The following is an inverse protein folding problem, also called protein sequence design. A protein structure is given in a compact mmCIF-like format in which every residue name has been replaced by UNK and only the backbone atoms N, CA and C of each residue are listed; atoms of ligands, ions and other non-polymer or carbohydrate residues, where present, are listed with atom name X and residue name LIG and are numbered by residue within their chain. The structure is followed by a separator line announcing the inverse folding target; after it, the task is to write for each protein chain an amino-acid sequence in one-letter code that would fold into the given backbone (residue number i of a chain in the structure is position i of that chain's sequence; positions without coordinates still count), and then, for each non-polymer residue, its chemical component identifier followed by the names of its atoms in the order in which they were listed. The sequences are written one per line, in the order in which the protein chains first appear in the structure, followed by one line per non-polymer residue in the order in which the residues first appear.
data_IF_087957311927
#
_entry.id   IF_087957311927
#
_cell.length_a   1.000
_cell.length_b   1.000
_cell.length_c   1.000
_cell.angle_alpha   90.00
_cell.angle_beta   90.00
_cell.angle_gamma   90.00
#
_symmetry.space_group_name_H-M   'P 1'
#
loop_
_entity.id
_entity.type
_entity.pdbx_description
1 polymer ?
#
# COMPACT_ATOMS: atom_id res chain seq x y z
N UNK A 1 -8.59 0.46 -59.53
CA UNK A 1 -9.24 1.85 -59.85
C UNK A 1 -10.60 1.23 -58.81
N UNK A 2 -11.14 2.19 -58.14
CA UNK A 2 -12.14 2.72 -57.23
C UNK A 2 -13.51 2.58 -58.11
N UNK A 3 -14.46 1.31 -58.39
CA UNK A 3 -15.54 1.86 -58.95
C UNK A 3 -16.51 2.52 -58.04
N UNK A 4 -16.94 3.51 -57.79
CA UNK A 4 -18.04 4.41 -56.94
C UNK A 4 -19.18 3.67 -58.08
N UNK A 5 -20.12 2.85 -57.16
CA UNK A 5 -21.71 2.90 -57.72
C UNK A 5 -22.14 4.34 -57.17
N UNK A 6 -23.40 5.03 -58.15
CA UNK A 6 -24.28 5.72 -57.36
C UNK A 6 -25.17 4.56 -58.07
N UNK A 7 -26.07 4.91 -56.53
CA UNK A 7 -27.91 4.41 -56.86
C UNK A 7 -28.63 5.79 -56.85
N UNK A 8 -29.10 6.11 -58.04
CA UNK A 8 -30.19 7.30 -57.87
C UNK A 8 -31.55 6.50 -58.02
N UNK A 9 -32.30 6.42 -57.49
CA UNK A 9 -33.82 6.19 -57.04
C UNK A 9 -34.60 7.46 -56.84
N UNK A 10 -36.04 7.82 -58.12
CA UNK A 10 -36.63 8.35 -57.70
C UNK A 10 -37.79 7.84 -57.30
N UNK A 11 -38.28 8.34 -55.94
CA UNK A 11 -39.93 7.93 -55.83
C UNK A 11 -40.52 9.27 -55.75
N UNK A 12 -41.49 9.06 -56.40
CA UNK A 12 -43.09 9.87 -56.41
C UNK A 12 -44.01 9.67 -55.46
N UNK A 13 -44.36 10.48 -54.57
CA UNK A 13 -45.13 10.00 -53.88
C UNK A 13 -46.53 11.54 -54.38
N UNK A 14 -47.63 11.02 -54.41
CA UNK A 14 -48.58 11.91 -54.46
C UNK A 14 -49.03 11.90 -53.47
N UNK A 15 -49.76 12.77 -52.48
CA UNK A 15 -51.16 13.16 -51.34
C UNK A 15 -50.11 13.86 -50.20
N UNK A 16 -50.90 14.35 -49.50
CA UNK A 16 -49.72 15.48 -48.53
C UNK A 16 -50.01 15.14 -46.94
N UNK A 17 -49.07 14.13 -46.86
CA UNK A 17 -48.72 13.93 -45.83
C UNK A 17 -47.45 13.55 -44.99
N UNK A 18 -46.65 14.86 -45.10
CA UNK A 18 -44.99 15.48 -44.82
C UNK A 18 -44.83 14.17 -43.92
N UNK A 19 -43.85 12.95 -44.40
CA UNK A 19 -42.97 12.12 -43.46
C UNK A 19 -41.81 12.57 -44.39
N UNK A 20 -40.74 12.82 -43.10
CA UNK A 20 -39.23 13.04 -43.20
C UNK A 20 -38.50 11.87 -43.24
N UNK A 21 -37.96 11.31 -44.49
CA UNK A 21 -37.03 9.99 -44.77
C UNK A 21 -35.77 10.88 -44.84
N UNK A 22 -35.45 10.28 -43.18
CA UNK A 22 -34.13 10.42 -42.58
C UNK A 22 -33.35 9.29 -43.44
N UNK A 23 -32.51 9.15 -44.34
CA UNK A 23 -31.69 8.27 -44.66
C UNK A 23 -29.84 8.81 -43.98
N UNK A 24 -29.36 8.06 -42.62
CA UNK A 24 -27.80 8.73 -42.87
C UNK A 24 -27.24 8.03 -43.94
N UNK A 25 -26.67 9.29 -44.09
CA UNK A 25 -25.54 9.39 -45.13
C UNK A 25 -24.13 8.55 -44.53
N UNK A 26 -23.56 7.57 -44.80
CA UNK A 26 -22.21 7.25 -44.46
C UNK A 26 -21.28 8.09 -45.60
N UNK A 27 -20.29 8.68 -44.89
CA UNK A 27 -19.56 9.59 -45.84
C UNK A 27 -18.21 8.07 -45.43
N UNK A 28 -17.70 7.67 -46.45
CA UNK A 28 -16.87 7.01 -46.04
C UNK A 28 -15.37 7.66 -47.03
N UNK A 29 -14.99 8.53 -46.48
CA UNK A 29 -13.27 9.13 -46.70
C UNK A 29 -12.49 7.78 -45.84
N UNK A 30 -11.44 7.61 -46.52
CA UNK A 30 -10.49 6.60 -46.76
C UNK A 30 -10.02 5.68 -45.31
N UNK A 31 -10.40 6.91 -44.16
CA UNK A 31 -10.03 6.55 -42.77
C UNK A 31 -11.36 6.47 -41.45
N UNK A 32 -12.49 6.86 -41.95
CA UNK A 32 -13.37 6.17 -40.66
C UNK A 32 -14.85 6.30 -41.16
N UNK A 33 -15.25 6.17 -40.52
CA UNK A 33 -17.05 5.79 -40.40
C UNK A 33 -17.72 6.53 -39.68
N UNK A 34 -18.80 7.45 -40.32
CA UNK A 34 -19.71 8.46 -38.85
C UNK A 34 -21.11 7.28 -38.82
N UNK A 35 -21.91 6.64 -37.96
CA UNK A 35 -23.01 6.42 -38.25
C UNK A 35 -23.73 7.53 -37.59
N UNK A 36 -24.81 8.13 -37.44
CA UNK A 36 -25.62 8.80 -36.75
C UNK A 36 -27.22 8.10 -37.14
N UNK A 37 -27.82 7.51 -35.92
CA UNK A 37 -29.13 7.03 -36.16
C UNK A 37 -29.99 7.79 -35.34
N UNK A 38 -31.20 8.28 -35.15
CA UNK A 38 -31.81 9.06 -34.61
C UNK A 38 -33.68 8.25 -34.54
N UNK A 39 -33.74 8.16 -33.23
CA UNK A 39 -35.18 7.91 -33.21
C UNK A 39 -36.14 8.63 -32.03
N UNK A 40 -37.06 9.28 -32.91
CA UNK A 40 -37.79 10.21 -32.34
C UNK A 40 -37.08 11.12 -31.77
N UNK A 41 -37.81 11.92 -30.19
CA UNK A 41 -37.49 13.38 -30.20
C UNK A 41 -36.32 13.12 -28.90
N UNK A 42 -35.78 11.77 -29.04
CA UNK A 42 -34.76 11.93 -28.27
C UNK A 42 -33.05 12.22 -28.51
N UNK A 43 -32.47 12.76 -28.25
CA UNK A 43 -31.03 13.25 -28.44
C UNK A 43 -30.06 12.00 -29.33
N UNK A 44 -29.61 12.26 -30.56
CA UNK A 44 -28.95 10.86 -30.86
C UNK A 44 -27.80 10.24 -30.79
N UNK A 45 -28.06 9.15 -30.72
CA UNK A 45 -26.92 8.33 -30.49
C UNK A 45 -25.44 8.22 -32.03
N UNK A 46 -24.78 8.55 -32.30
CA UNK A 46 -23.78 8.22 -33.15
C UNK A 46 -22.76 7.01 -32.48
N UNK A 47 -21.88 7.12 -33.35
CA UNK A 47 -20.83 6.10 -33.37
C UNK A 47 -19.87 6.37 -34.60
N UNK A 48 -18.35 6.73 -34.25
CA UNK A 48 -17.48 6.89 -35.10
C UNK A 48 -16.34 5.86 -35.11
N UNK A 49 -15.87 5.48 -36.10
CA UNK A 49 -14.76 4.68 -36.33
C UNK A 49 -14.12 4.99 -37.30
N UNK A 50 -12.68 5.25 -36.33
CA UNK A 50 -11.43 5.59 -36.95
C UNK A 50 -10.67 4.41 -36.81
N UNK A 51 -10.38 3.61 -38.03
CA UNK A 51 -10.09 2.80 -38.34
C UNK A 51 -8.64 2.27 -38.52
N UNK A 52 -7.80 3.32 -38.35
CA UNK A 52 -6.39 3.65 -39.12
C UNK A 52 -4.99 3.46 -37.81
N UNK A 53 -5.27 4.12 -36.70
CA UNK A 53 -4.41 4.25 -35.82
C UNK A 53 -4.74 4.20 -34.01
N UNK A 54 -6.09 4.17 -33.83
CA UNK A 54 -6.02 5.21 -32.67
C UNK A 54 -7.80 4.58 -31.60
N UNK A 55 -8.01 3.27 -32.02
CA UNK A 55 -9.24 2.71 -31.13
C UNK A 55 -10.70 3.53 -30.97
N UNK A 56 -11.21 3.01 -30.62
CA UNK A 56 -12.73 2.58 -30.10
C UNK A 56 -13.61 3.44 -29.62
N UNK A 57 -14.63 4.30 -29.80
CA UNK A 57 -15.61 5.21 -28.77
C UNK A 57 -16.79 4.72 -28.73
N UNK A 58 -17.37 4.86 -27.69
CA UNK A 58 -18.69 4.40 -27.88
C UNK A 58 -19.76 5.00 -26.36
N UNK A 59 -20.92 6.08 -27.20
CA UNK A 59 -21.47 6.96 -26.37
C UNK A 59 -23.11 6.60 -26.44
N UNK A 60 -24.21 6.45 -25.08
CA UNK A 60 -25.41 6.37 -25.05
C UNK A 60 -26.04 7.35 -24.39
N UNK A 61 -27.16 8.03 -24.90
CA UNK A 61 -27.57 9.33 -24.07
C UNK A 61 -28.91 8.77 -23.04
N UNK A 62 -29.02 7.79 -22.22
CA UNK A 62 -29.12 7.25 -21.30
C UNK A 62 -28.48 6.47 -20.38
N UNK A 63 -27.53 7.44 -20.04
CA UNK A 63 -26.49 7.24 -18.42
C UNK A 63 -25.53 6.58 -17.91
N UNK A 64 -24.54 6.00 -19.21
CA UNK A 64 -22.93 5.68 -18.83
C UNK A 64 -21.99 5.82 -20.31
N UNK A 65 -21.16 5.69 -20.09
CA UNK A 65 -19.85 5.83 -21.33
C UNK A 65 -19.23 4.28 -20.86
N UNK A 66 -19.25 3.19 -21.79
CA UNK A 66 -18.29 1.79 -21.65
C UNK A 66 -16.81 1.89 -22.30
N UNK A 67 -16.43 1.49 -21.57
CA UNK A 67 -14.70 1.10 -22.23
C UNK A 67 -14.57 -0.50 -21.76
N UNK A 68 -15.26 -1.33 -22.75
CA UNK A 68 -15.10 -2.84 -22.61
C UNK A 68 -14.57 -3.52 -24.20
N UNK A 69 -13.54 -4.99 -23.22
CA UNK A 69 -12.69 -5.52 -24.06
C UNK A 69 -13.67 -6.52 -25.07
N UNK A 70 -13.12 -7.26 -26.14
CA UNK A 70 -13.83 -8.19 -27.20
C UNK A 70 -14.26 -9.21 -26.87
N UNK A 71 -14.61 -9.59 -25.48
CA UNK A 71 -14.93 -10.43 -25.12
C UNK A 71 -15.20 -10.45 -23.99
N UNK A 72 -16.42 -11.27 -23.52
CA UNK A 72 -17.35 -11.70 -21.74
C UNK A 72 -17.82 -10.51 -21.76
N UNK A 73 -17.97 -9.09 -21.60
CA UNK A 73 -18.62 -8.30 -20.87
C UNK A 73 -17.32 -8.02 -19.59
N UNK A 74 -16.35 -7.61 -20.07
CA UNK A 74 -14.67 -7.49 -19.43
C UNK A 74 -14.90 -6.08 -19.93
N UNK A 75 -14.41 -5.20 -18.54
CA UNK A 75 -14.26 -3.37 -18.56
C UNK A 75 -14.96 -2.83 -17.30
N UNK A 76 -14.75 -1.06 -17.77
CA UNK A 76 -15.64 -0.54 -16.65
C UNK A 76 -16.22 0.28 -17.71
N UNK A 77 -17.01 0.85 -16.81
CA UNK A 77 -18.32 1.61 -17.36
C UNK A 77 -17.98 3.05 -16.24
N UNK A 78 -18.13 4.22 -16.88
CA UNK A 78 -18.48 5.50 -16.42
C UNK A 78 -19.88 5.77 -16.13
N UNK A 79 -20.38 5.93 -14.77
CA UNK A 79 -21.56 6.29 -14.39
C UNK A 79 -21.69 7.97 -14.86
N UNK A 80 -23.39 8.21 -14.94
CA UNK A 80 -23.35 9.54 -14.52
C UNK A 80 -22.98 10.54 -13.65
N UNK A 81 -22.46 9.78 -12.80
CA UNK A 81 -22.07 10.49 -11.04
C UNK A 81 -19.52 10.26 -11.36
N UNK A 82 -19.47 9.84 -12.61
CA UNK A 82 -18.31 9.55 -12.99
C UNK A 82 -17.52 8.71 -12.31
N UNK A 83 -18.17 7.77 -11.41
CA UNK A 83 -17.99 6.25 -10.67
C UNK A 83 -17.14 5.32 -12.22
N UNK A 84 -16.01 4.80 -11.17
CA UNK A 84 -16.07 3.25 -12.22
C UNK A 84 -16.91 2.26 -11.82
N UNK A 85 -17.57 1.65 -12.58
CA UNK A 85 -18.60 1.02 -12.50
C UNK A 85 -18.13 -0.26 -13.11
N UNK A 86 -17.56 -1.64 -12.80
CA UNK A 86 -17.23 -2.71 -13.45
C UNK A 86 -18.72 -3.34 -14.10
N UNK A 87 -18.21 -3.83 -15.28
CA UNK A 87 -18.76 -4.92 -16.01
C UNK A 87 -19.06 -6.26 -15.00
N UNK A 88 -20.03 -7.12 -15.57
CA UNK A 88 -20.49 -7.98 -14.58
C UNK A 88 -19.45 -9.06 -14.36
N UNK A 89 -18.36 -9.14 -15.27
CA UNK A 89 -17.05 -10.38 -15.12
C UNK A 89 -15.66 -9.51 -14.79
N UNK A 90 -15.76 -8.58 -14.14
CA UNK A 90 -14.45 -7.42 -14.41
C UNK A 90 -14.42 -7.64 -12.75
N UNK A 91 -13.17 -8.12 -12.38
CA UNK A 91 -12.53 -8.29 -11.08
C UNK A 91 -11.87 -6.88 -10.54
N UNK A 92 -11.17 -6.42 -11.73
CA UNK A 92 -10.10 -5.16 -11.21
C UNK A 92 -9.88 -4.63 -12.02
N UNK A 93 -9.82 -2.75 -12.00
CA UNK A 93 -9.07 -2.31 -12.84
C UNK A 93 -7.70 -2.01 -12.54
N UNK A 94 -7.00 -1.31 -13.92
CA UNK A 94 -5.48 -1.98 -13.92
C UNK A 94 -4.99 -0.70 -14.36
N UNK A 95 -3.76 -0.30 -14.39
CA UNK A 95 -3.03 0.48 -14.49
C UNK A 95 -1.82 -0.01 -14.96
N UNK A 96 -1.54 -0.35 -16.18
CA UNK A 96 0.19 -1.20 -17.20
C UNK A 96 0.94 -0.13 -17.52
N UNK A 97 2.52 -0.73 -17.23
CA UNK A 97 3.54 -0.03 -17.96
C UNK A 97 3.22 -0.81 -19.57
N UNK A 98 4.21 -0.20 -20.27
CA UNK A 98 4.78 -0.44 -21.71
C UNK A 98 5.20 -1.74 -22.26
N UNK A 99 5.48 -2.43 -20.93
CA UNK A 99 6.26 -4.04 -21.11
C UNK A 99 4.87 -4.74 -20.46
N UNK A 100 3.81 -4.16 -20.05
CA UNK A 100 2.89 -4.86 -19.77
C UNK A 100 2.31 -5.55 -18.54
N UNK A 101 3.52 -4.71 -17.28
CA UNK A 101 3.29 -5.14 -16.18
C UNK A 101 2.31 -4.07 -15.42
N UNK A 102 1.93 -4.54 -14.22
CA UNK A 102 0.67 -3.43 -13.31
C UNK A 102 1.48 -2.53 -12.96
N UNK A 103 1.23 -1.57 -12.68
CA UNK A 103 1.68 0.12 -12.00
C UNK A 103 0.77 0.20 -10.89
N UNK A 104 -1.20 -0.13 -11.23
CA UNK A 104 -1.93 0.20 -10.02
C UNK A 104 -2.59 -1.03 -10.59
N UNK A 105 -3.31 -1.90 -9.38
CA UNK A 105 -4.63 -2.51 -9.32
C UNK A 105 -5.22 -1.96 -7.96
N UNK A 106 -6.95 -1.65 -9.17
CA UNK A 106 -7.92 -1.70 -8.29
C UNK A 106 -9.08 -2.72 -8.07
N UNK A 107 -9.54 -3.16 -6.73
CA UNK A 107 -10.64 -4.41 -7.04
C UNK A 107 -12.04 -3.89 -7.27
N UNK A 108 -12.24 -3.87 -8.59
CA UNK A 108 -13.69 -3.36 -8.91
C UNK A 108 -15.43 -3.73 -8.34
N UNK A 109 -15.19 -4.89 -8.14
CA UNK A 109 -15.99 -6.06 -7.88
C UNK A 109 -16.07 -6.79 -6.21
N UNK A 110 -17.08 -6.61 -5.17
CA UNK A 110 -17.79 -7.23 -3.94
C UNK A 110 -17.23 -8.25 -4.39
N UNK A 111 -17.28 -9.45 -6.25
CA UNK A 111 -17.37 -10.85 -5.97
C UNK A 111 -16.09 -11.36 -5.93
N UNK A 112 -14.82 -10.47 -5.98
CA UNK A 112 -13.34 -10.94 -6.59
C UNK A 112 -12.88 -11.52 -5.03
N UNK A 113 -13.02 -10.52 -4.02
CA UNK A 113 -12.56 -10.43 -2.73
C UNK A 113 -13.47 -9.89 -1.47
N UNK A 114 -13.51 -10.10 -0.67
CA UNK A 114 -13.66 -9.43 0.65
C UNK A 114 -13.48 -8.13 0.77
N UNK A 115 -12.17 -7.25 0.63
CA UNK A 115 -10.97 -7.02 0.55
C UNK A 115 -10.01 -6.06 -0.67
N UNK A 116 -10.22 -4.85 -0.63
CA UNK A 116 -10.02 -3.63 -1.72
C UNK A 116 -8.70 -3.57 -1.26
N UNK A 117 -7.71 -4.35 -1.86
CA UNK A 117 -5.99 -3.74 -1.78
C UNK A 117 -6.01 -3.16 -3.18
N UNK A 118 -4.68 -1.89 -2.78
CA UNK A 118 -3.91 -1.22 -3.38
C UNK A 118 -2.69 -2.11 -3.93
N UNK A 119 -2.11 -2.53 -5.08
CA UNK A 119 -0.95 -3.12 -5.08
C UNK A 119 -0.22 -2.20 -5.46
N UNK A 120 1.35 -1.02 -5.26
CA UNK A 120 2.11 -0.61 -5.93
C UNK A 120 3.17 -1.41 -5.95
N UNK A 121 3.97 -1.74 -6.45
CA UNK A 121 5.33 -2.20 -6.83
C UNK A 121 6.73 -1.90 -6.52
N UNK A 122 6.47 -0.03 -6.05
CA UNK A 122 7.82 0.10 -5.63
C UNK A 122 6.99 0.74 -3.65
N UNK A 123 6.40 2.05 -3.97
CA UNK A 123 5.93 2.70 -2.73
C UNK A 123 4.33 3.25 -2.65
N UNK A 124 3.86 3.72 -1.64
CA UNK A 124 2.52 4.21 -1.28
C UNK A 124 2.46 5.42 -0.24
N UNK A 125 2.39 6.47 -1.25
CA UNK A 125 2.71 8.10 -0.53
C UNK A 125 1.36 8.28 -0.16
N UNK A 126 0.82 8.44 0.90
CA UNK A 126 -0.22 9.07 1.25
C UNK A 126 0.03 10.13 2.14
N UNK A 127 -0.55 11.31 2.28
CA UNK A 127 -0.54 12.51 3.33
C UNK A 127 -0.74 12.08 4.49
N UNK A 128 -1.87 11.74 5.32
CA UNK A 128 -2.68 11.76 6.37
C UNK A 128 -3.13 9.98 6.63
N UNK A 129 -2.08 9.09 6.44
CA UNK A 129 -2.24 7.68 6.48
C UNK A 129 -3.53 7.42 7.74
N UNK A 130 -4.11 6.51 7.39
CA UNK A 130 -5.64 5.86 8.67
C UNK A 130 -5.57 4.67 8.29
N UNK A 131 -5.24 3.82 9.58
CA UNK A 131 -5.32 2.49 9.66
C UNK A 131 -6.64 2.38 10.52
N UNK A 132 -7.79 2.27 10.34
CA UNK A 132 -8.46 2.11 11.27
C UNK A 132 -8.78 0.61 12.05
N UNK A 133 -10.04 0.04 12.09
CA UNK A 133 -10.32 -1.21 13.70
C UNK A 133 -9.49 -2.08 14.02
N UNK A 134 -8.80 -2.66 12.81
CA UNK A 134 -8.35 -3.86 12.98
C UNK A 134 -7.13 -4.26 12.25
N UNK A 135 -5.98 -2.97 12.13
CA UNK A 135 -4.73 -2.69 11.35
C UNK A 135 -3.31 -3.38 11.87
N UNK A 136 -3.16 -4.08 10.83
CA UNK A 136 -1.63 -4.35 10.79
C UNK A 136 -0.98 -3.95 10.28
N UNK A 137 0.63 -4.38 10.00
CA UNK A 137 1.37 -3.74 9.16
C UNK A 137 2.46 -4.93 9.55
N UNK A 138 1.94 -5.47 7.90
CA UNK A 138 3.06 -7.23 7.64
C UNK A 138 4.07 -7.14 7.20
N UNK A 139 5.37 -7.31 7.27
CA UNK A 139 6.08 -8.14 6.44
C UNK A 139 5.99 -9.22 5.64
N UNK A 140 6.08 -9.58 4.43
CA UNK A 140 5.33 -10.71 4.11
C UNK A 140 6.81 -11.61 3.74
N UNK A 141 8.39 -11.08 3.91
CA UNK A 141 9.46 -12.04 4.00
C UNK A 141 9.83 -12.03 5.11
N UNK A 142 9.02 -11.69 6.39
CA UNK A 142 9.42 -11.95 8.05
C UNK A 142 10.10 -11.19 8.09
N UNK A 143 11.16 -9.98 7.17
CA UNK A 143 12.18 -9.32 7.89
C UNK A 143 11.46 -7.90 8.55
N UNK A 144 12.68 -7.34 9.20
CA UNK A 144 12.43 -6.27 10.00
C UNK A 144 11.39 -5.29 9.06
N UNK A 145 10.69 -4.50 10.07
CA UNK A 145 9.78 -3.49 9.50
C UNK A 145 10.85 -1.90 9.91
N UNK A 146 11.44 -1.49 9.04
CA UNK A 146 12.11 -0.06 9.53
C UNK A 146 10.78 1.18 8.91
N UNK A 147 10.85 2.24 9.96
CA UNK A 147 10.09 3.60 10.14
C UNK A 147 11.60 4.15 9.62
N UNK A 148 11.40 4.96 8.30
CA UNK A 148 12.56 6.06 7.94
C UNK A 148 11.91 6.95 6.86
N UNK A 149 12.83 8.27 7.21
CA UNK A 149 12.61 9.09 6.76
C UNK A 149 12.21 9.93 4.85
N UNK A 150 12.63 8.49 4.79
CA UNK A 150 13.26 8.10 2.95
C UNK A 150 13.62 6.65 2.64
N UNK A 151 13.11 5.92 1.76
CA UNK A 151 13.14 4.44 1.38
C UNK A 151 14.71 4.51 1.41
N UNK A 152 15.44 3.92 2.30
CA UNK A 152 17.18 3.73 2.87
C UNK A 152 17.61 5.05 3.43
N UNK A 153 16.31 5.65 3.80
CA UNK A 153 17.25 7.09 4.84
C UNK A 153 17.29 6.64 6.30
N UNK A 154 17.34 7.89 6.89
CA UNK A 154 17.54 7.48 8.48
C UNK A 154 16.71 7.19 9.27
N UNK A 155 16.24 6.56 10.46
CA UNK A 155 15.63 6.53 11.15
C UNK A 155 14.85 7.59 11.58
N UNK A 156 13.73 7.16 12.15
CA UNK A 156 12.29 8.54 12.76
C UNK A 156 11.86 8.01 13.96
N UNK A 157 11.36 9.01 14.90
CA UNK A 157 11.02 8.60 15.85
C UNK A 157 9.89 8.33 16.10
N UNK A 158 9.18 7.49 17.00
CA UNK A 158 7.75 7.07 17.13
C UNK A 158 7.08 7.66 18.23
N UNK A 159 6.13 8.20 18.02
CA UNK A 159 4.79 8.45 19.00
C UNK A 159 4.02 7.57 19.48
N UNK A 160 3.72 6.81 20.26
CA UNK A 160 2.97 6.17 20.60
C UNK A 160 2.56 6.07 22.23
N UNK A 161 1.04 5.68 21.90
CA UNK A 161 0.59 5.51 24.02
C UNK A 161 1.86 4.35 24.57
N UNK A 162 1.86 3.03 23.83
CA UNK A 162 2.14 2.03 24.72
C UNK A 162 2.67 1.15 23.01
N UNK A 163 4.26 0.80 23.89
CA UNK A 163 4.15 -0.94 22.90
C UNK A 163 3.83 -1.91 23.80
N UNK A 164 3.55 -3.07 23.25
CA UNK A 164 3.07 -4.69 23.77
C UNK A 164 4.12 -5.10 23.47
N UNK A 165 4.68 -5.80 23.55
CA UNK A 165 5.85 -7.23 23.08
C UNK A 165 4.93 -8.56 23.70
N UNK A 166 4.85 -9.28 22.59
CA UNK A 166 4.37 -10.78 22.81
C UNK A 166 5.36 -11.60 23.88
N UNK A 167 5.29 -12.22 25.05
CA UNK A 167 5.75 -12.54 25.98
C UNK A 167 5.50 -14.37 26.36
N UNK A 168 4.41 -14.57 25.62
CA UNK A 168 3.83 -16.16 25.81
C UNK A 168 5.04 -16.82 26.09
N UNK A 169 4.39 -17.90 26.58
CA UNK A 169 5.03 -19.22 27.07
C UNK A 169 5.48 -20.03 25.43
N UNK A 170 4.30 -19.91 25.10
CA UNK A 170 4.33 -20.54 23.89
C UNK A 170 4.79 -20.51 22.42
N UNK A 171 5.53 -19.17 23.08
CA UNK A 171 6.64 -18.73 21.94
C UNK A 171 7.85 -18.76 22.28
N UNK A 172 8.06 -19.72 23.59
CA UNK A 172 9.38 -19.30 24.26
C UNK A 172 10.10 -21.04 24.37
N UNK A 173 11.70 -20.92 24.07
CA UNK A 173 12.21 -22.23 24.40
C UNK A 173 13.23 -22.03 24.71
N UNK A 174 13.87 -23.42 24.99
CA UNK A 174 15.49 -23.36 25.92
C UNK A 174 15.25 -21.95 27.33
N UNK A 175 14.64 -22.27 27.82
CA UNK A 175 14.36 -21.16 29.10
C UNK A 175 15.59 -21.79 30.35
N UNK A 176 16.27 -20.66 30.65
CA UNK A 176 17.69 -20.97 31.64
C UNK A 176 17.44 -19.77 32.67
N UNK A 177 17.29 -20.18 33.69
CA UNK A 177 17.92 -19.44 35.19
C UNK A 177 19.09 -19.21 34.94
N UNK A 178 18.91 -17.49 35.20
CA UNK A 178 20.39 -16.38 34.99
C UNK A 178 20.61 -16.35 36.35
N UNK A 179 22.27 -16.28 36.23
CA UNK A 179 22.97 -15.97 37.55
C UNK A 179 22.72 -14.73 38.17
N UNK A 180 22.61 -14.28 39.23
CA UNK A 180 21.88 -13.50 40.32
C UNK A 180 23.04 -12.27 40.10
N UNK A 181 24.83 -12.85 40.56
CA UNK A 181 26.05 -12.26 40.14
C UNK A 181 26.27 -11.86 38.81
N UNK A 182 26.10 -12.83 37.80
CA UNK A 182 26.25 -12.38 36.26
C UNK A 182 24.82 -11.19 35.99
N UNK A 183 23.99 -11.62 36.55
CA UNK A 183 23.10 -9.92 36.03
C UNK A 183 23.73 -9.48 36.71
N UNK A 184 23.92 -9.00 37.88
CA UNK A 184 24.23 -7.70 38.51
C UNK A 184 25.44 -6.96 38.06
N UNK A 185 26.51 -7.74 37.74
CA UNK A 185 27.82 -7.09 36.89
C UNK A 185 27.55 -6.93 35.46
N UNK A 186 26.95 -7.75 35.09
CA UNK A 186 26.09 -7.02 33.36
C UNK A 186 25.83 -5.62 33.43
N UNK A 187 24.96 -5.25 34.51
CA UNK A 187 24.11 -4.02 34.46
C UNK A 187 25.22 -3.09 34.94
N UNK A 188 26.76 -3.08 35.85
CA UNK A 188 27.58 -2.48 36.31
C UNK A 188 28.58 -2.41 35.52
N UNK A 189 29.17 -3.34 34.90
CA UNK A 189 29.83 -3.29 33.56
C UNK A 189 29.24 -1.78 32.62
N UNK A 190 28.61 -2.45 31.99
CA UNK A 190 28.11 -1.56 31.00
C UNK A 190 27.83 0.38 31.12
N UNK A 191 28.23 0.99 30.46
CA UNK A 191 28.95 1.99 30.34
C UNK A 191 27.42 3.24 29.90
N UNK A 192 26.51 3.61 31.30
CA UNK A 192 25.75 4.74 30.62
C UNK A 192 25.96 6.52 30.59
N UNK A 193 25.83 6.89 29.21
CA UNK A 193 25.58 8.10 29.27
C UNK A 193 24.74 8.58 29.17
N UNK A 194 25.05 10.32 28.77
CA UNK A 194 24.07 11.45 28.20
C UNK A 194 24.50 11.65 27.28
N UNK A 195 23.63 11.88 26.41
CA UNK A 195 23.69 12.45 24.67
C UNK A 195 22.87 12.92 24.21
N UNK A 196 22.64 13.53 22.85
CA UNK A 196 21.50 14.12 22.20
C UNK A 196 21.90 13.28 20.96
N UNK A 197 20.80 13.12 20.08
CA UNK A 197 21.00 12.59 18.73
C UNK A 197 21.59 14.02 17.97
N UNK A 198 22.94 13.07 16.27
CA UNK A 198 23.13 14.43 16.34
C UNK A 198 22.03 14.89 15.14
N UNK A 199 22.45 16.08 15.10
CA UNK A 199 21.56 17.37 15.14
C UNK A 199 20.23 17.82 16.12
N UNK A 200 20.15 17.10 17.14
CA UNK A 200 18.92 17.48 18.13
C UNK A 200 19.28 18.22 19.41
N UNK A 201 18.65 19.12 19.74
CA UNK A 201 19.03 19.40 21.00
C UNK A 201 18.41 18.60 22.71
N UNK A 202 17.49 17.42 22.37
CA UNK A 202 17.07 16.24 23.22
C UNK A 202 17.97 15.72 24.06
N UNK A 203 18.08 15.72 25.38
CA UNK A 203 19.25 14.91 26.00
C UNK A 203 18.83 13.56 26.55
N UNK A 204 18.95 12.62 25.78
CA UNK A 204 18.80 10.89 26.42
C UNK A 204 19.59 10.63 27.61
N UNK A 205 19.34 9.54 28.01
CA UNK A 205 20.50 8.65 28.75
C UNK A 205 20.33 7.30 28.85
N UNK A 206 21.70 6.66 28.28
CA UNK A 206 21.22 5.37 28.13
C UNK A 206 22.69 5.06 27.65
N UNK A 207 22.78 3.57 27.62
CA UNK A 207 24.15 3.03 27.08
C UNK A 207 24.58 3.30 25.71
N UNK A 208 25.79 3.44 25.14
CA UNK A 208 26.34 4.02 23.51
C UNK A 208 26.63 2.40 22.93
N UNK A 209 26.00 2.12 21.72
CA UNK A 209 26.50 1.18 21.24
C UNK A 209 27.66 1.66 20.35
N UNK A 210 28.98 1.54 20.33
CA UNK A 210 29.84 2.04 19.70
C UNK A 210 30.46 1.39 18.10
N UNK A 211 29.98 1.83 17.84
CA UNK A 211 29.95 1.44 16.08
C UNK A 211 31.20 2.66 15.02
N UNK A 212 31.77 3.60 15.55
CA UNK A 212 32.85 3.94 14.86
C UNK A 212 34.00 3.75 15.12
N UNK A 213 34.20 3.23 16.55
CA UNK A 213 35.53 3.13 17.12
C UNK A 213 36.14 1.93 16.45
N UNK A 214 37.44 1.33 16.11
CA UNK A 214 37.49 0.41 16.22
C UNK A 214 38.30 -0.30 17.51
N UNK A 215 38.93 0.59 18.48
CA UNK A 215 39.12 0.37 20.00
C UNK A 215 37.95 0.56 20.44
N UNK A 216 36.46 0.20 21.26
CA UNK A 216 35.34 0.38 21.84
C UNK A 216 35.60 1.16 22.82
N UNK A 217 35.03 2.74 22.88
CA UNK A 217 35.17 3.52 24.22
C UNK A 217 34.35 3.64 25.21
N UNK A 218 32.71 2.49 24.98
CA UNK A 218 32.02 2.35 25.51
C UNK A 218 31.87 0.83 25.55
N UNK A 219 31.59 0.51 26.55
CA UNK A 219 31.14 -1.11 26.92
C UNK A 219 29.95 -1.31 26.87
N UNK A 220 29.04 -2.38 26.36
CA UNK A 220 27.97 -2.44 26.60
C UNK A 220 27.77 -4.05 26.72
N UNK A 221 26.82 -4.12 27.59
CA UNK A 221 26.69 -5.93 27.90
C UNK A 221 26.34 -6.50 26.59
N UNK A 222 26.93 -7.86 26.07
CA UNK A 222 26.05 -8.45 24.61
C UNK A 222 24.47 -8.86 24.74
N UNK A 223 24.04 -8.98 26.06
CA UNK A 223 22.53 -9.42 26.34
C UNK A 223 21.89 -7.88 26.16
N UNK A 224 22.39 -7.01 26.18
CA UNK A 224 21.83 -5.88 25.87
C UNK A 224 21.63 -5.16 24.88
N UNK A 225 22.16 -6.15 23.35
CA UNK A 225 21.81 -5.77 22.13
C UNK A 225 21.28 -6.36 21.52
N UNK A 226 20.14 -5.73 20.16
CA UNK A 226 19.80 -6.46 18.96
C UNK A 226 20.50 -7.66 18.77
N UNK A 227 19.71 -8.73 18.15
CA UNK A 227 20.22 -9.61 17.40
C UNK A 227 21.04 -9.41 16.34
N UNK A 228 20.86 -8.08 15.51
CA UNK A 228 21.80 -7.78 14.91
C UNK A 228 22.85 -6.62 15.54
N UNK A 229 22.93 -6.18 16.40
CA UNK A 229 23.74 -5.51 17.20
C UNK A 229 23.81 -4.22 17.06
N UNK A 230 22.97 -3.68 16.39
CA UNK A 230 22.78 -2.12 16.07
C UNK A 230 21.76 -1.65 16.44
N UNK A 231 21.07 -2.28 17.23
CA UNK A 231 19.89 -1.45 18.23
C UNK A 231 20.21 -2.12 19.63
N UNK A 232 19.20 -1.21 20.55
CA UNK A 232 19.30 -2.13 21.92
C UNK A 232 18.05 -2.94 22.07
N UNK A 233 18.16 -4.19 23.07
CA UNK A 233 17.08 -4.80 23.26
C UNK A 233 16.35 -4.55 24.94
N UNK A 234 15.70 -3.11 25.00
CA UNK A 234 15.18 -3.08 26.13
C UNK A 234 14.47 -4.10 27.14
N UNK A 235 13.90 -4.77 26.32
CA UNK A 235 13.40 -6.14 26.79
C UNK A 235 14.32 -6.76 28.02
N UNK A 236 15.30 -6.95 27.26
CA UNK A 236 16.76 -7.70 28.13
C UNK A 236 17.15 -7.10 28.77
N UNK A 237 17.40 -5.30 28.63
CA UNK A 237 18.00 -4.88 29.59
C UNK A 237 17.19 -4.50 31.48
N UNK A 238 15.70 -4.39 30.47
CA UNK A 238 14.51 -4.72 32.21
C UNK A 238 14.93 -6.04 32.59
N UNK A 239 14.71 -7.05 32.14
CA UNK A 239 15.05 -8.35 32.85
C UNK A 239 16.18 -8.36 33.57
N UNK A 240 17.21 -8.21 33.09
CA UNK A 240 18.57 -8.18 33.63
C UNK A 240 18.54 -6.92 35.31
N UNK A 241 17.77 -5.98 34.94
CA UNK A 241 17.79 -5.09 36.19
C UNK A 241 16.74 -5.61 37.56
N UNK A 242 15.77 -6.36 36.67
CA UNK A 242 14.82 -7.17 37.56
C UNK A 242 15.68 -8.28 38.24
N UNK A 243 16.77 -9.11 38.01
CA UNK A 243 17.85 -10.12 38.52
C UNK A 243 18.47 -9.31 39.29
N UNK A 244 19.34 -7.87 39.12
CA UNK A 244 20.02 -7.17 39.98
C UNK A 244 19.32 -6.85 41.25
N UNK A 245 18.18 -6.17 40.69
CA UNK A 245 17.55 -5.85 42.23
C UNK A 245 17.32 -7.11 43.18
N UNK A 246 17.11 -8.29 42.57
CA UNK A 246 17.03 -9.39 43.14
C UNK A 246 18.06 -9.67 44.18
N UNK A 247 19.69 -9.64 43.34
CA UNK A 247 20.79 -9.90 43.92
C UNK A 247 20.65 -8.86 45.32
N UNK A 248 21.05 -7.43 44.90
CA UNK A 248 20.90 -6.24 45.85
C UNK A 248 20.07 -6.57 47.16
N UNK A 249 18.78 -7.61 46.98
CA UNK A 249 17.68 -7.49 48.03
C UNK A 249 18.50 -8.70 48.97
N UNK A 250 19.04 -9.81 48.47
CA UNK A 250 19.73 -10.93 49.09
C UNK A 250 21.00 -10.84 49.93
N UNK A 251 21.83 -9.76 49.20
CA UNK A 251 22.74 -8.87 49.87
C UNK A 251 22.77 -8.14 50.97
N UNK A 252 21.54 -7.05 50.74
CA UNK A 252 20.91 -6.58 52.02
C UNK A 252 20.15 -7.19 53.10
N UNK A 253 20.01 -8.31 52.80
CA UNK A 253 19.64 -9.43 53.86
C UNK A 253 20.50 -9.77 54.52
N UNK A 254 21.41 -11.15 54.30
CA UNK A 254 22.48 -11.07 54.34
C UNK A 254 23.18 -10.21 55.26
N UNK A 255 23.49 -8.93 54.80
CA UNK A 255 24.14 -8.05 55.56
C UNK A 255 23.43 -7.67 56.80
N UNK A 256 21.90 -7.24 57.09
CA UNK A 256 21.29 -7.21 58.08
C UNK A 256 21.10 -8.04 58.94
N UNK A 257 21.22 -9.62 58.43
CA UNK A 257 21.34 -10.42 59.64
C UNK A 257 22.68 -10.58 60.58
N UNK A 258 23.65 -10.28 59.96
CA UNK A 258 24.98 -9.77 60.50
C UNK A 258 24.51 -8.79 61.82
N UNK A 259 23.93 -7.84 61.36
CA UNK A 259 24.33 -6.80 62.18
C UNK A 259 23.10 -6.92 63.47
N UNK A 260 22.22 -8.09 63.20
CA UNK A 260 21.18 -8.15 64.24
C UNK A 260 21.62 -9.48 65.16
#
# INVERSE_FOLDING_TARGET
MKKNIRFVMYLHFRWPFSYILIWPFTTLDGNGLIISIREGDNPATFVSLDAVSSGLAFSANALEITFAGSSGSNGVNYDTYGNIVPSAQAGEWKIKDVLGNNIFTVPVSSKSSAWGYIVTPKHFQAGNMVLSKDHSISSLDGQTIYFTNTPGGARVDIACKSVQQSSLLSMKENLKTIDLDDALQAIIDTDVRQYNFKGESNTHTSFIIDDVNEEKQYYVDPHFLSATGDGRDDGSVVGYLMLAIKKLKQEIDELKAKID
#
